data_IF_310237469653
#
_entry.id   IF_310237469653
#
_cell.length_a   1.000
_cell.length_b   1.000
_cell.length_c   1.000
_cell.angle_alpha   90.00
_cell.angle_beta   90.00
_cell.angle_gamma   90.00
#
_symmetry.space_group_name_H-M   'P 1'
#
loop_
_entity.id
_entity.type
_entity.pdbx_description
1 polymer ?
#
# COMPACT_ATOMS: atom_id res chain seq x y z
N UNK A 1 20.57 -1.71 -1.51
CA UNK A 1 19.82 -2.43 -2.18
C UNK A 1 19.58 -4.11 -2.19
N UNK A 2 18.43 -4.15 -1.52
CA UNK A 2 18.05 -5.40 -0.95
C UNK A 2 17.04 -6.32 -1.64
N UNK A 3 16.45 -5.04 -2.32
CA UNK A 3 15.38 -5.56 -3.39
C UNK A 3 15.75 -5.52 -4.62
N UNK A 4 16.67 -5.02 -5.47
CA UNK A 4 17.10 -4.89 -6.55
C UNK A 4 15.80 -4.16 -7.61
N UNK A 5 15.18 -3.02 -6.47
CA UNK A 5 13.87 -2.41 -7.23
C UNK A 5 14.65 -2.04 -8.39
N UNK A 6 13.52 -1.55 -9.48
CA UNK A 6 14.23 -1.15 -10.59
C UNK A 6 13.06 0.36 -10.69
N UNK A 7 12.31 0.57 -10.29
CA UNK A 7 11.46 1.78 -9.99
C UNK A 7 11.04 2.06 -9.03
N UNK A 8 11.46 3.23 -8.40
CA UNK A 8 10.70 3.75 -7.01
C UNK A 8 9.45 4.44 -6.99
N UNK A 9 8.34 4.51 -6.29
CA UNK A 9 7.37 5.37 -6.87
C UNK A 9 7.43 6.25 -5.53
N UNK A 10 7.09 7.40 -5.03
CA UNK A 10 7.54 8.66 -4.05
C UNK A 10 6.83 9.65 -3.68
N UNK A 11 6.21 9.80 -2.61
CA UNK A 11 4.67 10.40 -2.18
C UNK A 11 5.20 12.21 -2.85
N UNK A 12 6.59 12.48 -2.34
CA UNK A 12 6.68 14.00 -1.76
C UNK A 12 8.22 14.32 -2.13
N UNK A 13 8.65 15.66 -2.15
CA UNK A 13 9.82 15.93 -1.99
C UNK A 13 11.03 15.19 -1.27
N UNK A 14 10.67 15.31 0.11
CA UNK A 14 11.18 14.57 1.14
C UNK A 14 11.98 13.30 0.97
N UNK A 15 10.73 12.36 0.89
CA UNK A 15 11.56 11.34 0.23
C UNK A 15 11.72 10.90 -1.06
N UNK A 16 12.08 11.86 -1.96
CA UNK A 16 12.37 11.83 -2.92
C UNK A 16 13.71 12.46 -2.91
N UNK A 17 14.44 13.03 -2.18
CA UNK A 17 15.55 13.63 -1.57
C UNK A 17 16.86 12.30 -1.30
N UNK A 18 15.87 11.71 -0.16
CA UNK A 18 16.15 10.38 0.42
C UNK A 18 16.45 9.73 -0.82
N UNK A 19 16.03 9.39 -1.45
CA UNK A 19 15.92 7.87 -2.57
C UNK A 19 16.95 8.26 -3.64
N UNK A 20 16.74 10.05 -4.21
CA UNK A 20 17.87 10.20 -4.99
C UNK A 20 19.05 9.96 -4.69
N UNK A 21 19.40 10.26 -3.03
CA UNK A 21 20.64 10.42 -3.13
C UNK A 21 21.31 8.86 -2.86
N UNK A 22 20.56 7.82 -2.56
CA UNK A 22 20.75 5.99 -2.36
C UNK A 22 21.02 6.00 -4.00
N UNK A 23 20.59 6.91 -5.01
CA UNK A 23 20.45 5.76 -6.58
C UNK A 23 21.80 5.85 -6.96
N UNK A 24 22.57 5.91 -6.63
CA UNK A 24 24.25 5.62 -7.16
C UNK A 24 24.60 4.50 -6.29
N UNK A 25 24.11 3.87 -5.30
CA UNK A 25 24.19 2.99 -4.33
C UNK A 25 23.27 1.70 -5.00
N UNK A 26 22.28 2.36 -5.95
CA UNK A 26 21.10 1.03 -6.45
C UNK A 26 21.02 1.37 -7.82
N UNK A 27 22.18 0.69 -8.33
CA UNK A 27 22.28 0.51 -9.85
C UNK A 27 21.16 0.13 -10.71
N UNK A 28 20.20 -1.04 -9.98
CA UNK A 28 19.09 -1.49 -10.50
C UNK A 28 18.06 -0.69 -10.75
N UNK A 29 17.88 0.95 -10.00
CA UNK A 29 17.03 1.42 -10.10
C UNK A 29 17.12 2.25 -11.44
N UNK A 30 16.25 1.99 -12.59
CA UNK A 30 16.17 2.74 -13.46
C UNK A 30 15.24 3.75 -13.55
N UNK A 31 13.94 4.12 -12.84
CA UNK A 31 13.28 5.29 -12.79
C UNK A 31 12.64 5.78 -10.88
N UNK A 32 12.58 7.03 -10.94
CA UNK A 32 11.72 7.28 -9.62
C UNK A 32 10.45 8.27 -10.09
N UNK A 33 9.46 7.34 -9.47
CA UNK A 33 8.37 8.09 -9.62
C UNK A 33 7.81 9.18 -8.58
N UNK A 34 6.98 10.51 -9.32
CA UNK A 34 7.50 11.01 -7.88
C UNK A 34 5.35 11.55 -8.20
N UNK A 35 4.81 11.51 -7.40
CA UNK A 35 3.46 11.58 -6.92
C UNK A 35 3.03 13.19 -6.97
N UNK A 36 4.26 14.41 -6.03
CA UNK A 36 3.90 15.39 -6.08
C UNK A 36 5.48 16.43 -5.77
N UNK A 37 5.38 17.34 -6.82
CA UNK A 37 6.61 17.79 -6.93
C UNK A 37 7.78 17.72 -7.97
N UNK A 38 6.69 17.13 -9.17
CA UNK A 38 7.72 16.78 -9.86
C UNK A 38 8.19 17.99 -10.93
N UNK A 39 7.72 19.06 -11.15
CA UNK A 39 7.99 20.38 -12.11
C UNK A 39 9.37 20.34 -11.54
N UNK A 40 9.66 20.70 -10.22
CA UNK A 40 11.13 20.58 -9.54
C UNK A 40 12.11 19.88 -10.18
N UNK A 41 11.98 19.11 -10.45
CA UNK A 41 12.92 17.77 -10.51
C UNK A 41 13.02 17.00 -12.20
N UNK A 42 11.98 17.96 -13.32
CA UNK A 42 11.96 17.36 -14.96
C UNK A 42 13.12 17.29 -15.53
N UNK A 43 13.89 17.74 -15.24
CA UNK A 43 15.14 18.12 -15.44
C UNK A 43 16.20 16.55 -16.01
N UNK A 44 15.38 15.56 -14.81
CA UNK A 44 16.50 14.60 -14.40
C UNK A 44 15.63 13.49 -15.28
N UNK A 45 16.02 12.72 -16.46
CA UNK A 45 15.61 11.81 -17.35
C UNK A 45 15.23 10.33 -16.50
N UNK A 46 15.53 9.94 -15.30
CA UNK A 46 14.92 8.78 -14.62
C UNK A 46 14.07 9.21 -13.97
N UNK A 47 13.59 10.55 -14.02
CA UNK A 47 12.19 11.30 -12.65
C UNK A 47 10.89 11.48 -13.46
N UNK A 48 10.12 10.25 -13.20
CA UNK A 48 8.91 10.59 -14.17
C UNK A 48 7.84 11.30 -13.05
N UNK A 49 6.22 11.89 -13.82
CA UNK A 49 5.46 12.40 -13.43
C UNK A 49 4.15 10.64 -12.95
N UNK A 50 3.75 10.92 -11.75
CA UNK A 50 2.65 9.52 -11.72
C UNK A 50 1.53 10.27 -12.41
N UNK A 51 1.39 11.30 -12.53
CA UNK A 51 0.12 11.33 -13.11
C UNK A 51 -0.24 11.54 -14.49
N UNK A 52 1.53 11.77 -15.51
CA UNK A 52 1.74 11.72 -16.58
C UNK A 52 1.68 10.48 -16.84
N UNK A 53 2.48 9.18 -16.39
CA UNK A 53 2.40 8.06 -16.40
C UNK A 53 0.99 7.59 -16.51
N UNK A 54 0.16 7.73 -15.85
CA UNK A 54 -1.43 7.35 -15.51
C UNK A 54 -2.32 7.85 -16.84
N UNK A 55 -1.90 8.86 -17.41
CA UNK A 55 -2.46 9.06 -18.72
C UNK A 55 -1.81 8.58 -19.45
N UNK A 56 -0.90 8.54 -19.65
CA UNK A 56 -0.23 7.74 -20.55
C UNK A 56 -0.21 5.90 -20.67
N UNK A 57 -0.57 5.88 -19.60
CA UNK A 57 -1.41 3.95 -18.90
C UNK A 57 -2.55 4.00 -20.04
N UNK A 58 -3.35 5.39 -19.15
CA UNK A 58 -4.74 5.44 -20.31
C UNK A 58 -4.77 5.29 -21.47
N UNK A 59 -4.11 5.93 -22.07
CA UNK A 59 -3.82 6.04 -23.62
C UNK A 59 -3.49 4.36 -24.25
N UNK A 60 -2.38 4.28 -23.70
CA UNK A 60 -2.13 3.22 -24.04
C UNK A 60 -3.18 1.56 -23.98
N UNK A 61 -3.61 1.66 -22.88
CA UNK A 61 -5.15 0.68 -22.71
C UNK A 61 -6.08 0.77 -23.52
N UNK A 62 -6.69 2.12 -23.91
CA UNK A 62 -7.13 2.33 -25.28
C UNK A 62 -6.74 1.42 -26.48
N UNK A 63 -5.81 1.81 -26.73
CA UNK A 63 -5.44 1.25 -27.94
C UNK A 63 -4.77 0.11 -28.02
N UNK A 64 -4.80 -0.66 -26.98
CA UNK A 64 -4.64 -2.11 -26.76
C UNK A 64 -4.98 -2.87 -25.22
N UNK A 65 -6.44 -3.14 -25.31
CA UNK A 65 -6.51 -3.48 -23.65
C UNK A 65 -6.09 -4.70 -23.50
N UNK A 66 -5.74 -5.45 -24.42
CA UNK A 66 -5.18 -7.38 -24.28
C UNK A 66 -3.82 -7.63 -23.53
N UNK A 67 -3.06 -6.25 -23.64
CA UNK A 67 -1.62 -6.70 -22.98
C UNK A 67 -1.74 -6.40 -21.58
N UNK A 68 -2.94 -5.72 -20.94
CA UNK A 68 -3.12 -5.54 -19.70
C UNK A 68 -3.70 -6.97 -18.92
N UNK A 69 -4.63 -7.77 -19.71
CA UNK A 69 -5.22 -9.07 -19.57
C UNK A 69 -4.10 -9.85 -19.46
N UNK A 70 -3.23 -10.06 -20.99
CA UNK A 70 -2.29 -10.96 -21.08
C UNK A 70 -1.52 -10.69 -19.72
N UNK A 71 -1.16 -9.89 -19.62
CA UNK A 71 -0.33 -9.71 -17.86
C UNK A 71 -0.63 -10.03 -17.07
N UNK A 72 -2.62 -10.23 -16.61
CA UNK A 72 -2.63 -10.69 -15.55
C UNK A 72 -2.95 -11.91 -15.68
N UNK A 73 -3.22 -12.67 -16.47
CA UNK A 73 -3.29 -13.94 -17.06
C UNK A 73 -2.11 -15.33 -16.57
N UNK A 74 -0.51 -14.16 -16.62
CA UNK A 74 0.50 -14.74 -15.80
C UNK A 74 0.27 -14.84 -14.77
N UNK A 75 -0.47 -14.58 -13.94
CA UNK A 75 -0.55 -13.92 -12.52
C UNK A 75 -0.74 -15.32 -11.95
N UNK A 76 0.03 -16.32 -11.15
CA UNK A 76 -0.75 -17.28 -10.59
C UNK A 76 -0.80 -17.38 -9.12
N UNK A 77 -1.62 -18.34 -8.12
CA UNK A 77 -1.80 -18.05 -6.80
C UNK A 77 -0.17 -18.55 -5.59
N UNK A 78 1.00 -18.49 -6.65
CA UNK A 78 2.10 -19.19 -6.26
C UNK A 78 3.18 -17.86 -6.52
N UNK A 79 2.69 -16.93 -7.41
CA UNK A 79 3.52 -15.59 -7.79
C UNK A 79 3.16 -14.43 -6.81
N UNK A 80 4.75 -14.12 -6.73
CA UNK A 80 5.52 -12.49 -5.23
C UNK A 80 3.70 -11.56 -5.64
N UNK A 81 3.06 -11.56 -4.55
CA UNK A 81 2.04 -10.78 -4.27
C UNK A 81 3.35 -8.95 -3.89
N UNK A 82 3.72 -9.33 -2.93
CA UNK A 82 4.69 -8.20 -2.47
C UNK A 82 6.10 -8.71 -1.44
N UNK A 83 6.76 -7.67 -1.28
CA UNK A 83 7.72 -7.70 0.07
C UNK A 83 7.64 -7.09 0.80
N UNK A 84 7.35 -8.08 2.24
CA UNK A 84 7.73 -6.51 3.03
C UNK A 84 9.05 -7.20 4.08
N UNK A 85 9.41 -6.07 4.20
CA UNK A 85 10.74 -5.78 5.14
C UNK A 85 10.33 -5.39 6.40
N UNK A 86 11.27 -6.45 7.13
CA UNK A 86 11.27 -6.71 9.01
C UNK A 86 12.32 -5.77 9.42
N UNK A 87 12.56 -5.58 10.26
CA UNK A 87 13.91 -5.39 11.52
C UNK A 87 14.78 -6.26 11.50
N UNK A 88 15.18 -7.07 11.03
CA UNK A 88 15.37 -8.75 11.72
C UNK A 88 16.18 -8.24 13.04
N UNK A 89 16.30 -9.61 13.71
CA UNK A 89 16.88 -9.53 14.89
C UNK A 89 18.32 -9.72 14.63
N UNK A 90 19.05 -9.75 13.75
CA UNK A 90 20.16 -9.82 13.21
C UNK A 90 21.27 -8.61 12.88
N UNK A 91 20.30 -7.53 12.93
CA UNK A 91 20.37 -5.89 12.48
C UNK A 91 20.26 -5.27 11.02
N UNK A 92 20.24 -6.10 9.85
CA UNK A 92 19.96 -6.02 8.30
C UNK A 92 18.40 -6.70 8.34
N UNK A 93 17.75 -5.61 7.67
CA UNK A 93 16.59 -6.11 7.21
C UNK A 93 16.08 -6.78 6.20
N UNK A 94 15.11 -8.20 6.48
CA UNK A 94 15.14 -9.28 6.20
C UNK A 94 13.42 -9.08 4.85
N UNK A 95 13.69 -9.40 3.62
CA UNK A 95 12.39 -9.15 2.58
C UNK A 95 11.66 -10.10 3.03
N UNK A 96 10.59 -10.16 3.67
CA UNK A 96 9.28 -11.45 3.96
C UNK A 96 8.38 -11.09 2.58
N UNK A 97 9.01 -12.40 1.46
CA UNK A 97 7.95 -12.76 0.35
C UNK A 97 6.39 -13.13 0.65
N UNK A 98 5.67 -12.16 0.08
CA UNK A 98 4.01 -12.87 0.59
C UNK A 98 3.95 -12.73 -0.77
N UNK A 99 3.21 -14.58 -1.07
CA UNK A 99 1.86 -14.74 -2.52
C UNK A 99 1.14 -14.29 -2.35
N UNK A 100 0.42 -14.31 -3.78
CA UNK A 100 -0.91 -14.21 -3.54
C UNK A 100 -1.81 -15.09 -3.35
N UNK A 101 -1.61 -16.51 -2.81
CA UNK A 101 -2.27 -17.42 -2.01
C UNK A 101 -2.59 -16.94 -0.26
N UNK A 102 -0.92 -16.45 -0.10
CA UNK A 102 -0.97 -16.28 1.27
C UNK A 102 -1.65 -14.99 1.40
N UNK A 103 -1.89 -14.12 0.77
CA UNK A 103 -2.55 -13.05 1.36
C UNK A 103 -4.40 -13.34 0.91
N UNK A 104 -4.68 -14.40 0.20
CA UNK A 104 -6.05 -14.75 -0.12
C UNK A 104 -6.56 -15.72 1.13
N UNK A 105 -5.28 -16.56 1.28
CA UNK A 105 -5.68 -17.26 2.73
C UNK A 105 -6.09 -16.62 4.32
N UNK A 106 -5.02 -15.66 3.80
CA UNK A 106 -5.20 -14.75 5.25
C UNK A 106 -6.52 -14.10 5.31
N UNK A 107 -6.80 -13.46 3.94
CA UNK A 107 -8.36 -12.71 4.24
C UNK A 107 -9.43 -13.53 4.34
N UNK A 108 -9.60 -14.89 3.81
CA UNK A 108 -10.82 -15.43 3.87
C UNK A 108 -10.24 -16.16 5.23
N UNK A 109 -9.61 -16.78 6.47
CA UNK A 109 -9.06 -17.07 7.32
C UNK A 109 -9.38 -15.80 8.55
N UNK A 110 -8.85 -15.17 8.51
CA UNK A 110 -9.32 -13.71 9.50
C UNK A 110 -10.28 -12.95 9.31
N UNK A 111 -10.83 -12.71 7.83
CA UNK A 111 -11.97 -11.91 8.16
C UNK A 111 -13.38 -12.77 7.35
N UNK A 112 -12.97 -13.70 6.77
CA UNK A 112 -14.46 -14.88 6.04
C UNK A 112 -15.12 -14.37 7.37
N UNK A 113 -15.11 -14.84 7.86
CA UNK A 113 -15.71 -15.38 9.05
C UNK A 113 -16.38 -13.41 10.05
N UNK A 114 -15.98 -12.89 9.86
CA UNK A 114 -15.98 -11.31 10.85
C UNK A 114 -16.95 -10.11 9.99
N UNK A 115 -17.04 -10.71 8.52
CA UNK A 115 -17.57 -9.48 7.61
C UNK A 115 -18.22 -10.65 7.01
N UNK A 116 -20.03 -10.64 7.33
CA UNK A 116 -20.97 -11.39 6.31
C UNK A 116 -20.60 -11.00 5.24
N UNK A 117 -20.88 -12.24 4.36
CA UNK A 117 -20.85 -11.88 2.61
C UNK A 117 -21.26 -11.29 1.95
N UNK A 118 -22.62 -10.76 2.35
CA UNK A 118 -23.59 -9.70 1.49
C UNK A 118 -23.37 -8.14 2.43
N UNK A 119 -22.39 -7.67 2.82
CA UNK A 119 -22.23 -6.60 2.96
C UNK A 119 -20.64 -6.20 2.29
N UNK A 120 -20.55 -5.11 1.85
CA UNK A 120 -19.54 -4.59 1.78
C UNK A 120 -18.88 -3.37 2.62
N UNK A 121 -17.91 -4.41 2.86
CA UNK A 121 -17.12 -3.51 4.72
C UNK A 121 -16.47 -1.69 4.31
N UNK A 122 -16.63 -1.25 5.57
CA UNK A 122 -16.46 0.47 5.17
C UNK A 122 -15.34 -0.10 5.86
N UNK A 123 -14.27 0.50 5.71
CA UNK A 123 -12.53 0.63 6.40
C UNK A 123 -12.04 1.59 6.30
N UNK A 124 -11.63 1.83 7.73
CA UNK A 124 -10.90 3.02 8.20
C UNK A 124 -9.20 2.31 8.01
N UNK A 125 -8.31 3.28 6.89
CA UNK A 125 -7.30 2.32 6.63
C UNK A 125 -6.39 4.12 7.12
N UNK A 126 -5.45 3.72 8.67
CA UNK A 126 -4.63 5.21 9.15
C UNK A 126 -3.13 3.88 9.12
N UNK A 127 -3.20 2.80 9.00
CA UNK A 127 -1.96 2.43 9.64
C UNK A 127 -0.87 2.35 8.10
N UNK A 128 0.60 2.50 8.47
CA UNK A 128 1.09 2.38 7.54
C UNK A 128 1.43 1.36 6.44
N UNK A 129 0.88 1.39 5.12
CA UNK A 129 0.83 0.36 4.16
C UNK A 129 2.41 -0.44 3.78
N UNK A 130 3.37 0.33 4.74
CA UNK A 130 4.74 -0.61 4.97
C UNK A 130 4.23 -1.82 5.62
N UNK A 131 3.76 -2.08 6.82
CA UNK A 131 3.21 -3.06 7.59
C UNK A 131 1.97 -4.11 7.37
N UNK A 132 2.30 -4.96 7.19
CA UNK A 132 1.19 -6.48 6.72
C UNK A 132 0.03 -6.24 7.16
N UNK A 133 -0.82 -5.47 8.17
CA UNK A 133 -1.43 -5.96 9.24
C UNK A 133 -2.32 -4.41 8.18
N UNK A 134 -1.81 -3.43 8.03
CA UNK A 134 -2.67 -2.27 6.88
C UNK A 134 -3.17 -2.99 5.67
N UNK A 135 -1.73 -3.85 5.15
CA UNK A 135 -2.18 -4.22 3.68
C UNK A 135 -3.40 -5.05 3.89
N UNK A 136 -3.42 -6.30 4.26
CA UNK A 136 -3.97 -7.36 4.85
C UNK A 136 -5.26 -6.62 5.26
N UNK A 137 -5.66 -5.92 6.50
CA UNK A 137 -7.06 -5.49 7.14
C UNK A 137 -7.15 -4.57 6.58
N UNK A 138 -7.00 -3.69 5.64
CA UNK A 138 -7.49 -2.63 5.03
C UNK A 138 -7.50 -2.72 3.60
N UNK A 139 -5.84 -2.88 2.83
CA UNK A 139 -6.58 -2.87 1.26
C UNK A 139 -6.74 -4.17 0.73
N UNK A 140 -6.24 -5.36 0.92
CA UNK A 140 -6.16 -6.83 0.04
C UNK A 140 -7.88 -6.92 0.08
N UNK A 141 -8.37 -6.61 1.53
CA UNK A 141 -9.26 -6.75 1.91
C UNK A 141 -10.22 -6.72 1.40
N UNK A 142 -10.36 -4.91 1.14
CA UNK A 142 -11.29 -4.15 0.15
C UNK A 142 -11.29 -4.78 -1.25
N UNK A 143 -10.52 -4.82 -1.42
CA UNK A 143 -10.45 -5.08 -2.81
C UNK A 143 -11.25 -6.82 -2.93
N UNK A 144 -10.73 -7.76 -2.11
CA UNK A 144 -11.52 -8.70 -1.95
C UNK A 144 -13.04 -8.69 -2.02
N UNK A 145 -13.59 -7.81 -0.75
CA UNK A 145 -14.96 -7.62 -0.27
C UNK A 145 -15.53 -6.38 -1.16
N UNK A 146 -14.88 -5.92 -2.44
CA UNK A 146 -15.61 -4.53 -2.97
C UNK A 146 -15.66 -3.98 -1.73
N UNK A 147 -14.82 -3.63 -0.60
CA UNK A 147 -15.05 -2.78 0.61
C UNK A 147 -14.87 -1.33 -0.03
N UNK A 148 -15.46 -0.24 0.91
CA UNK A 148 -14.78 0.88 0.85
C UNK A 148 -13.75 0.93 2.13
N UNK A 149 -12.76 1.77 1.33
CA UNK A 149 -11.47 2.40 2.18
C UNK A 149 -12.17 4.02 2.40
N UNK A 150 -11.31 4.66 3.98
CA UNK A 150 -11.46 5.77 4.50
C UNK A 150 -10.29 6.01 4.67
N UNK A 151 -9.10 6.64 4.00
CA UNK A 151 -7.80 6.83 4.37
C UNK A 151 -8.16 8.22 5.99
N UNK A 152 -7.72 7.72 6.83
CA UNK A 152 -7.22 8.63 8.06
C UNK A 152 -5.96 8.97 8.03
N UNK A 153 -5.18 9.93 7.64
CA UNK A 153 -3.74 10.32 7.53
C UNK A 153 -2.82 10.32 9.00
N UNK A 154 -3.43 11.41 10.06
CA UNK A 154 -3.96 11.65 10.71
C UNK A 154 -3.92 10.92 11.93
N UNK A 155 -3.76 9.92 13.29
CA UNK A 155 -4.16 9.57 14.08
C UNK A 155 -4.87 10.26 14.96
N UNK A 156 -4.73 11.40 15.95
CA UNK A 156 -5.45 12.04 16.56
C UNK A 156 -6.89 12.30 15.50
N UNK A 157 -6.61 12.84 14.03
CA UNK A 157 -8.21 12.73 13.51
C UNK A 157 -9.65 11.61 13.79
N UNK A 158 -8.87 10.19 14.23
CA UNK A 158 -9.26 9.11 14.11
C UNK A 158 -10.50 9.12 14.89
N UNK A 159 -10.14 9.51 16.29
CA UNK A 159 -12.21 10.30 17.17
C UNK A 159 -13.28 10.89 16.53
N UNK A 160 -12.87 11.95 15.90
CA UNK A 160 -13.52 12.56 15.08
C UNK A 160 -14.31 11.95 13.52
N UNK A 161 -13.26 11.15 12.67
CA UNK A 161 -13.77 10.34 11.96
C UNK A 161 -14.60 9.01 11.84
N UNK A 162 -14.13 8.19 13.24
CA UNK A 162 -14.64 6.80 13.27
C UNK A 162 -16.93 6.87 13.76
N UNK A 163 -17.00 7.85 14.14
CA UNK A 163 -18.27 8.63 14.01
C UNK A 163 -19.10 8.69 12.63
N UNK A 164 -18.62 9.26 11.94
CA UNK A 164 -18.75 9.60 10.33
C UNK A 164 -18.82 8.66 9.63
N UNK A 165 -17.65 8.25 9.72
CA UNK A 165 -16.93 6.62 8.69
C UNK A 165 -17.95 5.49 8.94
N UNK A 166 -18.32 5.07 10.66
CA UNK A 166 -19.43 3.85 11.08
C UNK A 166 -18.54 2.58 10.51
N UNK A 167 -17.03 1.95 10.46
CA UNK A 167 -16.52 0.87 10.23
C UNK A 167 -17.10 -0.08 10.22
N UNK A 168 -17.39 -1.15 9.67
CA UNK A 168 -17.65 -2.20 9.76
C UNK A 168 -17.02 -3.48 10.35
N UNK A 169 -15.38 -2.52 10.30
CA UNK A 169 -14.49 -3.84 10.86
C UNK A 169 -13.70 -2.43 11.25
N UNK A 170 -12.73 -2.46 12.50
CA UNK A 170 -11.78 -1.87 13.05
C UNK A 170 -10.87 -2.44 13.62
N UNK A 171 -9.62 -2.63 12.31
CA UNK A 171 -8.15 -3.24 13.06
C UNK A 171 -7.27 -2.26 13.64
N UNK A 172 -7.20 -2.33 15.17
CA UNK A 172 -6.24 -1.35 15.75
C UNK A 172 -4.86 -2.19 16.36
N UNK A 173 -3.53 -1.17 16.36
CA UNK A 173 -2.66 -1.62 17.29
C UNK A 173 -2.90 -1.53 19.24
N UNK A 174 -2.72 -2.03 19.85
CA UNK A 174 -2.72 -2.22 21.32
C UNK A 174 -2.59 -0.76 22.03
N UNK A 175 -1.84 0.33 21.22
CA UNK A 175 -1.70 1.65 22.01
C UNK A 175 -2.81 2.47 21.33
N UNK A 176 -3.64 1.92 20.20
CA UNK A 176 -4.77 3.03 20.06
C UNK A 176 -6.00 2.76 20.59
N UNK A 177 -5.99 1.67 20.89
CA UNK A 177 -6.98 0.87 21.74
C UNK A 177 -6.76 1.36 23.53
N UNK A 178 -5.80 1.17 23.83
CA UNK A 178 -5.09 2.25 25.21
C UNK A 178 -5.59 3.64 25.16
N UNK A 179 -5.47 4.66 23.91
CA UNK A 179 -5.64 5.48 23.77
C UNK A 179 -7.43 6.10 23.74
N UNK A 180 -8.07 5.27 23.30
CA UNK A 180 -9.41 5.27 23.55
C UNK A 180 -9.90 4.72 24.76
N UNK A 181 -8.94 3.82 25.61
CA UNK A 181 -9.67 3.63 26.49
C UNK A 181 -9.64 4.48 27.53
N UNK A 182 -8.23 5.80 27.61
CA UNK A 182 -7.94 7.16 28.30
C UNK A 182 -8.99 8.29 27.91
N UNK A 183 -9.50 8.19 26.96
CA UNK A 183 -10.44 9.21 26.45
C UNK A 183 -11.97 8.65 26.56
N UNK A 184 -12.19 7.52 27.45
CA UNK A 184 -13.35 6.94 27.87
C UNK A 184 -13.83 7.30 29.63
N UNK A 185 -12.40 7.29 30.11
CA UNK A 185 -12.34 7.51 31.39
C UNK A 185 -11.96 8.71 31.93
N UNK A 186 -11.83 9.65 30.97
CA UNK A 186 -11.64 11.35 31.52
C UNK A 186 -13.13 11.70 30.89
#
# INVERSE_FOLDING_TARGET
NLMEAKVAVVGDLELFAEVNAAKEQCPKLEAIVLIDGYEDNKELDYVHSYHELVEKGKELNKEDSTKLDSAIATVTPDSLACLIFTSGTTGKPKGVMISHKNVLWTIESLFGQMIPANKFPRIVSYLPMAHIAARAGDHYQAIYRVGQIFPVPVLEDMRDALPTIKPSVFLAVPRVWERFKGGLQA
#
